data_IF_703016947654
#
_entry.id   IF_703016947654
#
_cell.length_a   1.000
_cell.length_b   1.000
_cell.length_c   1.000
_cell.angle_alpha   90.00
_cell.angle_beta   90.00
_cell.angle_gamma   90.00
#
_symmetry.space_group_name_H-M   'P 1'
#
loop_
_entity.id
_entity.type
_entity.pdbx_description
1 polymer ?
#
# COMPACT_ATOMS: atom_id res chain seq x y z
N UNK A 1 2.39 24.13 25.00
CA UNK A 1 1.93 23.95 26.63
C UNK A 1 0.56 23.33 26.70
N UNK A 2 -0.45 24.22 26.51
CA UNK A 2 -1.95 23.95 26.57
C UNK A 2 -2.30 22.82 25.44
N UNK A 3 -1.98 22.66 24.33
CA UNK A 3 -2.52 21.73 23.11
C UNK A 3 -1.84 20.56 23.64
N UNK A 4 -0.78 20.21 24.23
CA UNK A 4 -0.20 18.71 24.70
C UNK A 4 -1.01 18.53 25.74
N UNK A 5 -1.91 19.27 26.45
CA UNK A 5 -2.34 19.32 27.83
C UNK A 5 -3.55 18.76 27.45
N UNK A 6 -3.98 18.72 26.19
CA UNK A 6 -5.72 18.87 25.85
C UNK A 6 -6.61 19.73 26.40
N UNK A 7 -5.90 20.99 26.57
CA UNK A 7 -6.63 22.29 26.80
C UNK A 7 -6.61 22.80 25.72
N UNK A 8 -7.16 22.93 24.61
CA UNK A 8 -7.39 23.40 23.21
C UNK A 8 -7.80 24.56 23.18
N UNK A 9 -8.86 24.58 23.91
CA UNK A 9 -9.74 26.07 24.03
C UNK A 9 -9.10 27.03 24.80
N UNK A 10 -7.93 27.05 25.27
CA UNK A 10 -7.67 27.79 26.46
C UNK A 10 -6.27 28.69 24.85
N UNK A 11 -5.76 27.58 24.62
CA UNK A 11 -4.71 27.54 23.28
C UNK A 11 -5.41 28.53 22.42
N UNK A 12 -6.72 28.39 22.04
CA UNK A 12 -7.53 29.15 20.48
C UNK A 12 -7.40 30.39 21.43
N UNK A 13 -7.86 30.87 22.38
CA UNK A 13 -8.45 32.06 22.76
C UNK A 13 -6.86 32.87 22.85
N UNK A 14 -5.82 32.11 23.68
CA UNK A 14 -4.66 32.62 23.39
C UNK A 14 -4.25 32.89 21.88
N UNK A 15 -4.17 32.27 21.04
CA UNK A 15 -3.39 32.56 19.67
C UNK A 15 -4.62 33.72 19.28
N UNK A 16 -5.98 33.33 19.07
CA UNK A 16 -6.60 34.46 18.38
C UNK A 16 -6.31 36.01 18.97
N UNK A 17 -5.97 35.87 20.19
CA UNK A 17 -5.73 37.59 21.11
C UNK A 17 -4.83 37.92 20.39
N UNK A 18 -3.42 36.66 20.57
CA UNK A 18 -2.16 37.32 19.66
C UNK A 18 -2.44 38.06 18.30
N UNK A 19 -3.25 37.64 17.61
CA UNK A 19 -3.44 37.02 15.73
C UNK A 19 -4.04 38.78 15.58
N UNK A 20 -5.11 38.81 17.05
CA UNK A 20 -5.83 40.15 16.79
C UNK A 20 -5.47 41.58 17.76
N UNK A 21 -4.02 41.21 18.32
CA UNK A 21 -3.20 42.73 18.46
C UNK A 21 -2.51 43.42 17.41
N UNK A 22 -3.08 44.71 17.55
CA UNK A 22 -2.60 45.87 17.17
C UNK A 22 -1.04 46.15 16.81
N UNK A 23 -0.14 45.25 18.20
CA UNK A 23 1.21 45.65 18.76
C UNK A 23 1.87 44.87 18.10
N UNK A 24 1.79 43.72 17.42
CA UNK A 24 2.68 42.79 16.72
C UNK A 24 3.22 43.04 15.05
N UNK A 25 4.20 42.56 14.97
CA UNK A 25 4.44 42.79 13.03
C UNK A 25 4.12 41.99 12.72
N UNK A 26 3.79 42.20 11.39
CA UNK A 26 3.11 41.07 10.22
C UNK A 26 3.49 39.78 10.85
N UNK A 27 5.08 39.57 10.60
CA UNK A 27 5.62 38.31 10.76
C UNK A 27 5.06 37.66 12.20
N UNK A 28 4.90 37.97 13.07
CA UNK A 28 4.38 37.72 14.58
C UNK A 28 3.04 37.00 14.30
N UNK A 29 2.08 38.10 13.66
CA UNK A 29 0.83 37.65 13.19
C UNK A 29 1.03 36.36 12.27
N UNK A 30 1.41 36.11 11.01
CA UNK A 30 1.87 34.85 10.79
C UNK A 30 2.29 33.57 11.59
N UNK A 31 3.25 33.90 12.44
CA UNK A 31 3.37 32.93 13.52
C UNK A 31 1.93 32.65 14.60
N UNK A 32 1.20 33.59 15.50
CA UNK A 32 0.15 33.17 15.94
C UNK A 32 -0.36 32.59 15.12
N UNK A 33 -1.26 32.89 13.55
CA UNK A 33 -1.74 32.40 12.79
C UNK A 33 -1.49 30.66 12.53
N UNK A 34 -0.23 30.63 12.79
CA UNK A 34 0.46 29.05 12.49
C UNK A 34 -0.23 28.45 13.60
N UNK A 35 0.37 28.45 14.74
CA UNK A 35 -0.49 28.27 16.11
C UNK A 35 -1.73 27.99 15.97
N UNK A 36 -2.71 29.19 15.72
CA UNK A 36 -4.44 29.06 15.83
C UNK A 36 -4.87 27.89 14.80
N UNK A 37 -3.99 27.88 13.49
CA UNK A 37 -4.47 26.80 12.59
C UNK A 37 -4.07 25.50 13.08
N UNK A 38 -2.87 25.27 13.93
CA UNK A 38 -2.81 23.69 14.30
C UNK A 38 -3.65 23.62 15.48
N UNK A 39 -4.08 24.83 16.71
CA UNK A 39 -5.01 24.45 17.40
C UNK A 39 -6.26 23.92 16.53
N UNK A 40 -7.06 24.00 16.10
CA UNK A 40 -7.91 24.51 15.04
C UNK A 40 -7.92 22.47 14.45
N UNK A 41 -6.49 22.33 13.39
CA UNK A 41 -6.29 21.10 13.44
C UNK A 41 -7.04 19.92 14.63
N UNK A 42 -6.01 20.16 16.22
CA UNK A 42 -6.00 19.46 16.97
C UNK A 42 -7.56 19.09 17.16
N UNK A 43 -8.74 20.03 16.78
CA UNK A 43 -10.33 20.34 17.40
C UNK A 43 -10.52 19.57 16.45
N UNK A 44 -10.47 19.55 15.12
CA UNK A 44 -10.92 18.90 13.46
C UNK A 44 -11.82 20.12 13.28
N UNK A 45 -11.48 21.40 13.49
CA UNK A 45 -12.20 22.50 12.31
C UNK A 45 -11.11 22.34 11.49
N UNK A 46 -11.09 21.72 10.60
CA UNK A 46 -10.36 21.54 9.29
C UNK A 46 -10.56 22.53 8.43
N UNK A 47 -11.62 23.03 8.16
CA UNK A 47 -11.92 24.57 7.81
C UNK A 47 -11.59 25.82 7.66
N UNK A 48 -11.52 25.84 9.14
CA UNK A 48 -10.74 26.94 9.41
C UNK A 48 -9.27 27.11 9.96
N UNK A 49 -8.62 25.86 9.82
CA UNK A 49 -7.66 25.76 9.63
C UNK A 49 -6.94 25.97 8.42
N UNK A 50 -8.00 24.99 7.38
CA UNK A 50 -7.50 25.79 5.62
C UNK A 50 -7.75 27.26 5.51
N UNK A 51 -8.24 28.05 5.92
CA UNK A 51 -8.09 29.21 5.78
C UNK A 51 -6.83 29.97 6.21
N UNK A 52 -6.42 29.70 7.72
CA UNK A 52 -5.16 30.17 8.01
C UNK A 52 -4.01 29.53 6.98
N UNK A 53 -4.21 28.23 6.56
CA UNK A 53 -2.84 27.72 6.38
C UNK A 53 -2.63 28.04 4.45
N UNK A 54 -3.59 27.92 3.83
CA UNK A 54 -3.86 29.28 2.50
C UNK A 54 -2.56 30.52 2.55
N UNK A 55 -3.58 31.41 3.49
CA UNK A 55 -2.79 33.14 3.82
C UNK A 55 -1.12 32.32 3.96
N UNK A 56 -0.91 31.42 4.34
CA UNK A 56 0.84 31.39 4.24
C UNK A 56 1.67 30.63 3.18
N UNK A 57 0.61 30.41 2.45
CA UNK A 57 1.12 29.40 0.79
C UNK A 57 2.04 30.25 0.24
N UNK A 58 2.05 32.06 0.59
CA UNK A 58 2.66 32.62 -0.51
C UNK A 58 3.81 33.48 0.13
N UNK A 59 4.45 32.82 1.56
CA UNK A 59 4.90 32.98 2.55
C UNK A 59 5.99 32.51 2.32
N UNK A 60 7.87 33.00 2.16
CA UNK A 60 8.60 31.93 1.67
C UNK A 60 8.74 31.10 3.00
N UNK A 61 9.23 31.68 4.17
CA UNK A 61 9.00 31.04 4.88
C UNK A 61 8.49 30.41 5.81
N UNK A 62 7.28 30.43 5.44
CA UNK A 62 5.95 29.37 5.95
C UNK A 62 5.04 28.26 4.86
N UNK A 63 5.78 28.60 3.65
CA UNK A 63 4.72 28.37 2.56
C UNK A 63 4.78 26.31 2.44
N UNK A 64 6.41 25.98 2.84
CA UNK A 64 6.41 24.51 2.83
C UNK A 64 5.52 23.93 3.88
N UNK A 65 5.69 24.37 5.39
CA UNK A 65 4.94 24.07 6.34
C UNK A 65 3.52 24.16 6.15
N UNK A 66 2.60 25.57 5.88
CA UNK A 66 1.42 25.49 5.37
C UNK A 66 1.08 24.62 4.16
N UNK A 67 1.99 23.93 3.04
CA UNK A 67 1.44 23.34 1.87
C UNK A 67 1.53 21.86 2.97
N UNK A 68 2.05 21.27 3.57
CA UNK A 68 2.35 19.64 4.24
C UNK A 68 1.26 19.67 5.02
N UNK A 69 0.33 21.00 5.86
CA UNK A 69 -0.64 21.09 6.87
C UNK A 69 -1.78 20.88 5.68
N UNK A 70 -1.86 21.36 4.87
CA UNK A 70 -3.17 21.51 3.75
C UNK A 70 -3.26 20.03 3.64
N UNK A 71 -2.25 19.95 2.55
CA UNK A 71 -1.97 18.25 2.60
C UNK A 71 -2.99 17.36 3.13
N UNK A 72 -2.50 16.96 4.50
CA UNK A 72 -3.04 16.16 5.49
C UNK A 72 -4.36 16.81 5.66
N UNK A 73 -4.83 18.10 5.85
CA UNK A 73 -6.36 18.12 5.54
C UNK A 73 -7.00 17.73 4.63
N UNK A 74 -6.88 17.94 3.11
CA UNK A 74 -7.37 17.58 1.92
C UNK A 74 -7.05 15.75 2.14
N UNK A 75 -6.54 15.15 2.45
CA UNK A 75 -6.38 14.03 2.99
C UNK A 75 -7.40 13.42 3.65
N UNK A 76 -7.57 14.30 4.83
CA UNK A 76 -8.75 13.86 6.14
C UNK A 76 -9.87 13.93 5.20
N UNK A 77 -10.25 15.32 4.86
CA UNK A 77 -11.67 15.50 4.03
C UNK A 77 -11.43 14.79 2.53
N UNK A 78 -10.59 14.07 2.41
CA UNK A 78 -10.94 13.31 0.78
C UNK A 78 -10.65 14.45 -0.50
N UNK A 79 -10.35 15.50 0.27
CA UNK A 79 -10.43 16.11 -1.11
C UNK A 79 -9.17 15.99 -2.16
N UNK A 80 -9.14 15.18 -2.91
CA UNK A 80 -8.06 14.56 -3.36
C UNK A 80 -7.93 15.11 -4.50
N UNK A 81 -8.57 15.81 -5.19
CA UNK A 81 -8.09 17.24 -6.26
C UNK A 81 -7.19 18.91 -5.77
N UNK A 82 -7.63 18.54 -4.68
CA UNK A 82 -7.06 19.86 -3.82
C UNK A 82 -5.67 19.17 -3.08
N UNK A 83 -5.59 17.76 -2.91
CA UNK A 83 -4.63 17.37 -2.13
C UNK A 83 -3.31 17.06 -3.10
N UNK A 84 -3.81 16.81 -4.42
CA UNK A 84 -2.64 16.64 -5.94
C UNK A 84 -2.09 18.19 -6.27
N UNK A 85 -3.39 19.21 -6.08
CA UNK A 85 -2.69 20.44 -6.23
C UNK A 85 -1.69 21.26 -5.28
N UNK A 86 -1.86 20.54 -4.01
CA UNK A 86 -0.85 21.34 -2.97
C UNK A 86 0.41 20.44 -2.82
N UNK A 87 0.47 19.09 -3.25
CA UNK A 87 1.40 18.40 -3.14
C UNK A 87 2.08 18.30 -4.32
N UNK A 88 1.87 18.92 -5.63
CA UNK A 88 2.65 19.36 -6.76
C UNK A 88 3.60 20.79 -6.40
N UNK A 89 3.16 22.05 -5.88
CA UNK A 89 3.48 22.87 -5.17
C UNK A 89 4.38 22.53 -4.55
N UNK A 90 4.16 21.66 -3.06
CA UNK A 90 5.11 20.66 -2.27
C UNK A 90 6.53 20.55 -3.28
N UNK A 91 6.27 19.86 -3.97
CA UNK A 91 6.74 19.29 -4.60
C UNK A 91 8.41 19.63 -5.73
N UNK A 92 7.75 21.17 -6.20
CA UNK A 92 8.46 22.57 -6.58
C UNK A 92 9.78 22.82 -5.63
N UNK A 93 9.14 23.32 -4.39
CA UNK A 93 10.07 23.26 -3.01
C UNK A 93 10.86 22.42 -2.75
N UNK A 94 10.09 21.26 -2.12
CA UNK A 94 11.47 20.07 -1.83
C UNK A 94 11.11 18.97 -2.58
N UNK A 95 11.75 18.89 -3.51
CA UNK A 95 11.48 17.87 -4.92
C UNK A 95 11.66 16.55 -4.32
N UNK A 96 12.74 16.38 -3.10
CA UNK A 96 12.82 15.00 -2.43
C UNK A 96 12.10 14.20 -1.85
N UNK A 97 10.80 14.94 -1.36
CA UNK A 97 10.00 14.46 0.06
C UNK A 97 8.76 14.28 -0.33
N UNK A 98 8.40 14.52 -1.44
CA UNK A 98 6.37 13.69 -1.68
C UNK A 98 6.18 12.99 -2.78
N UNK A 99 7.10 12.41 -3.79
CA UNK A 99 6.76 11.76 -4.54
C UNK A 99 5.84 10.57 -4.49
N UNK A 100 5.52 9.64 -3.54
CA UNK A 100 5.06 8.41 -3.01
C UNK A 100 3.92 8.85 -2.63
N UNK A 101 3.44 10.00 -1.75
CA UNK A 101 2.11 10.32 -1.52
C UNK A 101 1.48 11.18 -2.45
N UNK A 102 1.87 11.85 -3.42
CA UNK A 102 1.38 12.01 -4.58
C UNK A 102 0.90 11.36 -5.62
N UNK A 103 2.20 10.21 -5.83
CA UNK A 103 1.17 9.36 -6.67
C UNK A 103 0.25 8.37 -6.14
N UNK A 104 -0.06 8.11 -4.74
CA UNK A 104 -1.29 7.58 -4.07
C UNK A 104 -2.10 8.85 -3.53
N UNK A 105 -2.47 9.95 -4.25
CA UNK A 105 -3.19 10.87 -4.36
C UNK A 105 -3.89 10.71 -5.49
N UNK A 106 -3.04 10.79 -6.65
CA UNK A 106 -4.00 10.57 -8.10
C UNK A 106 -4.62 9.26 -8.00
N UNK A 107 -3.59 7.79 -7.62
CA UNK A 107 -4.93 6.26 -7.47
C UNK A 107 -6.21 6.86 -6.34
N UNK A 108 -5.95 7.46 -5.13
CA UNK A 108 -7.53 7.81 -4.29
C UNK A 108 -8.18 8.46 -5.20
N UNK A 109 -7.64 9.90 -6.41
CA UNK A 109 -8.67 10.34 -7.12
C UNK A 109 -9.22 9.42 -7.92
N UNK A 110 -8.57 8.81 -8.83
CA UNK A 110 -9.04 8.01 -9.51
C UNK A 110 -10.00 7.38 -8.78
N UNK A 111 -9.98 6.70 -7.79
CA UNK A 111 -10.72 5.36 -6.87
C UNK A 111 -11.75 6.39 -6.81
N UNK A 112 -12.63 7.66 -6.24
CA UNK A 112 -13.34 8.56 -6.50
C UNK A 112 -13.92 9.34 -6.96
N UNK A 113 -13.48 8.79 -8.59
CA UNK A 113 -14.18 9.37 -9.98
C UNK A 113 -15.45 9.34 -10.23
N UNK A 114 -16.24 9.68 -9.85
CA UNK A 114 -17.79 9.75 -10.66
C UNK A 114 -17.76 8.89 -11.69
N UNK A 115 -18.67 8.37 -12.10
CA UNK A 115 -18.85 7.32 -12.91
C UNK A 115 -18.92 7.41 -14.60
N UNK A 116 -19.75 9.00 -14.47
CA UNK A 116 -19.51 10.26 -15.72
C UNK A 116 -19.05 11.25 -16.07
N UNK A 117 -17.87 10.98 -15.08
CA UNK A 117 -16.72 11.47 -14.96
C UNK A 117 -16.21 12.20 -16.46
N UNK A 118 -15.61 13.23 -16.78
CA UNK A 118 -15.26 12.96 -18.21
C UNK A 118 -13.46 13.23 -18.58
N UNK A 119 -12.77 12.86 -16.56
CA UNK A 119 -11.65 12.62 -16.82
C UNK A 119 -11.64 11.34 -17.23
N UNK A 120 -10.06 10.96 -17.75
CA UNK A 120 -9.61 9.88 -18.28
C UNK A 120 -8.62 9.29 -17.12
N UNK A 121 -9.07 8.34 -16.43
CA UNK A 121 -8.52 7.31 -15.36
C UNK A 121 -7.21 6.84 -15.48
N UNK A 122 -7.19 6.44 -17.18
CA UNK A 122 -5.61 5.61 -17.44
C UNK A 122 -4.77 7.06 -17.48
N UNK A 123 -4.85 8.31 -17.81
CA UNK A 123 -4.00 9.43 -17.69
C UNK A 123 -3.30 10.03 -16.48
N UNK A 124 -4.60 10.07 -15.57
CA UNK A 124 -4.19 10.32 -14.44
C UNK A 124 -3.59 9.16 -13.75
N UNK A 125 -3.47 7.76 -14.04
CA UNK A 125 -2.80 7.31 -13.47
C UNK A 125 -1.19 6.92 -13.72
N UNK A 126 -1.19 7.33 -15.02
CA UNK A 126 0.19 7.50 -15.99
C UNK A 126 0.70 8.79 -14.75
N UNK A 127 -0.05 9.69 -14.57
CA UNK A 127 1.17 11.25 -13.85
C UNK A 127 1.41 10.33 -12.51
N UNK A 128 0.44 9.21 -12.11
CA UNK A 128 0.98 8.62 -10.39
C UNK A 128 2.46 8.23 -10.92
N UNK A 129 2.39 7.31 -11.55
CA UNK A 129 3.64 6.29 -12.45
C UNK A 129 4.96 7.41 -13.09
N UNK A 130 4.69 8.52 -13.55
CA UNK A 130 5.34 9.72 -13.46
C UNK A 130 6.08 9.95 -12.63
N UNK A 131 5.29 10.49 -11.37
CA UNK A 131 5.82 10.69 -10.34
C UNK A 131 6.25 9.95 -9.67
N UNK A 132 5.83 8.62 -8.94
CA UNK A 132 6.51 7.53 -8.39
C UNK A 132 6.75 6.66 -9.22
N UNK A 133 7.56 6.47 -9.86
CA UNK A 133 8.05 4.60 -11.00
C UNK A 133 7.54 3.31 -10.37
N UNK A 134 7.97 3.93 -8.85
CA UNK A 134 7.98 2.38 -7.93
C UNK A 134 6.63 2.24 -7.54
N UNK A 135 5.31 3.00 -7.81
CA UNK A 135 4.13 2.67 -7.31
C UNK A 135 2.95 1.67 -7.64
N UNK A 136 3.67 0.36 -7.31
CA UNK A 136 2.86 -0.87 -7.71
C UNK A 136 1.24 -0.61 -7.79
N UNK A 137 0.61 0.54 -6.80
CA UNK A 137 -0.84 0.68 -6.79
C UNK A 137 -1.29 0.84 -8.08
N UNK A 138 -0.33 1.90 -8.29
CA UNK A 138 -0.92 2.66 -10.03
C UNK A 138 -0.85 1.66 -10.89
N UNK A 139 -0.25 0.99 -10.61
CA UNK A 139 0.33 -0.45 -11.91
C UNK A 139 -0.73 -1.16 -11.78
N UNK A 140 -1.44 -1.52 -10.82
CA UNK A 140 -2.30 -2.70 -10.42
C UNK A 140 -3.96 -1.88 -11.22
N UNK A 141 -3.89 -1.23 -10.32
CA UNK A 141 -4.98 0.12 -11.11
C UNK A 141 -5.46 0.13 -12.86
N UNK A 142 -3.94 0.49 -13.26
CA UNK A 142 -4.00 0.59 -14.58
C UNK A 142 -4.38 -0.79 -15.44
N UNK A 143 -4.01 -2.30 -14.72
CA UNK A 143 -4.09 -3.11 -15.51
C UNK A 143 -5.59 -3.69 -14.66
N UNK A 144 -5.99 -3.38 -13.61
CA UNK A 144 -7.73 -3.51 -13.54
C UNK A 144 -8.64 -2.80 -14.66
N UNK A 145 -8.01 -1.37 -15.29
CA UNK A 145 -8.30 -0.58 -16.51
C UNK A 145 -8.59 -1.45 -17.78
N UNK A 146 -7.50 -2.13 -17.88
CA UNK A 146 -6.91 -2.92 -19.47
C UNK A 146 -7.84 -3.92 -19.22
N UNK A 147 -8.10 -4.87 -18.08
CA UNK A 147 -8.91 -5.97 -17.78
C UNK A 147 -10.18 -5.47 -18.06
N UNK A 148 -10.91 -4.31 -17.57
CA UNK A 148 -12.20 -3.89 -17.69
C UNK A 148 -12.49 -3.67 -19.44
N UNK A 149 -11.25 -3.39 -20.54
CA UNK A 149 -11.60 -2.88 -21.69
C UNK A 149 -10.92 -4.30 -22.60
N UNK A 150 -10.74 -5.61 -21.82
CA UNK A 150 -10.71 -6.66 -22.41
C UNK A 150 -9.05 -6.87 -22.82
N UNK A 151 -8.38 -6.07 -22.54
CA UNK A 151 -6.97 -5.77 -23.21
C UNK A 151 -5.96 -6.73 -22.08
N UNK A 152 -6.22 -7.79 -22.28
CA UNK A 152 -5.23 -8.86 -20.78
C UNK A 152 -4.04 -9.30 -21.76
N UNK A 153 -3.60 -8.67 -22.96
CA UNK A 153 -2.17 -8.58 -22.79
C UNK A 153 -1.34 -7.08 -22.15
N UNK A 154 -1.76 -5.76 -22.61
CA UNK A 154 -1.58 -5.40 -21.83
C UNK A 154 -2.03 -4.88 -20.16
N UNK A 155 -2.75 -5.92 -19.42
CA UNK A 155 -2.82 -5.99 -18.68
C UNK A 155 -1.38 -6.91 -17.64
N UNK A 156 -1.37 -8.07 -18.54
CA UNK A 156 -0.19 -8.91 -18.19
C UNK A 156 1.31 -7.74 -18.11
N UNK A 157 1.41 -7.52 -19.14
CA UNK A 157 2.88 -6.30 -19.27
C UNK A 157 2.61 -5.55 -17.97
N UNK A 158 1.67 -4.79 -17.50
CA UNK A 158 1.79 -3.70 -16.47
C UNK A 158 1.89 -4.75 -15.33
N UNK A 159 1.48 -6.06 -15.28
CA UNK A 159 1.67 -6.27 -13.90
C UNK A 159 2.80 -7.06 -13.40
N UNK A 160 3.35 -7.96 -14.85
CA UNK A 160 4.82 -8.58 -14.58
C UNK A 160 6.06 -7.29 -14.15
N UNK A 161 5.56 -6.39 -14.57
CA UNK A 161 6.27 -5.12 -14.60
C UNK A 161 6.63 -4.96 -12.82
N UNK A 162 5.66 -5.21 -12.02
CA UNK A 162 5.29 -4.98 -10.80
C UNK A 162 6.36 -6.00 -10.07
N UNK A 163 7.02 -6.71 -10.48
CA UNK A 163 8.47 -7.68 -10.50
C UNK A 163 9.43 -6.94 -10.00
N UNK A 164 9.67 -5.47 -11.15
CA UNK A 164 11.19 -5.07 -11.26
C UNK A 164 10.23 -3.97 -10.71
N UNK A 165 9.43 -2.93 -10.31
CA UNK A 165 8.83 -2.05 -9.73
C UNK A 165 9.10 -2.26 -8.02
N UNK A 166 7.77 -3.23 -8.04
CA UNK A 166 7.99 -3.18 -6.31
C UNK A 166 7.86 -4.63 -6.00
N UNK A 167 9.23 -5.25 -5.80
CA UNK A 167 8.47 -7.06 -5.88
C UNK A 167 7.72 -7.81 -4.72
N UNK A 168 7.66 -6.47 -3.63
CA UNK A 168 7.21 -7.20 -2.11
C UNK A 168 5.65 -6.87 -2.49
N UNK A 169 4.98 -6.29 -3.23
CA UNK A 169 3.54 -6.26 -4.10
C UNK A 169 3.10 -7.88 -5.09
N UNK A 170 4.55 -8.68 -5.21
CA UNK A 170 4.00 -9.49 -6.81
C UNK A 170 2.74 -10.77 -6.04
N UNK A 171 2.96 -10.97 -4.79
CA UNK A 171 1.66 -11.54 -4.10
C UNK A 171 0.78 -11.45 -4.61
N UNK A 172 -0.07 -9.62 -4.74
CA UNK A 172 -1.14 -9.51 -4.64
C UNK A 172 -1.53 -9.18 -5.90
N UNK A 173 -0.81 -9.59 -6.96
CA UNK A 173 -1.49 -9.59 -8.31
C UNK A 173 -1.25 -11.08 -9.00
N UNK A 174 -0.61 -12.06 -8.46
CA UNK A 174 -0.85 -13.47 -9.19
C UNK A 174 -2.05 -13.87 -9.79
N UNK A 175 -3.31 -13.73 -8.92
CA UNK A 175 -4.43 -14.46 -9.33
C UNK A 175 -4.98 -13.53 -10.60
N UNK A 176 -4.65 -12.28 -10.18
CA UNK A 176 -5.02 -11.02 -11.88
C UNK A 176 -4.31 -11.39 -12.69
N UNK A 177 -2.89 -12.11 -12.97
CA UNK A 177 -2.27 -12.86 -13.72
C UNK A 177 -2.48 -14.18 -13.97
N UNK A 178 -2.96 -14.87 -13.52
CA UNK A 178 -2.94 -16.08 -13.64
C UNK A 178 -4.63 -16.44 -14.51
N UNK A 179 -5.42 -15.13 -14.28
CA UNK A 179 -6.56 -15.09 -14.84
C UNK A 179 -6.49 -14.62 -16.90
N UNK A 180 -5.41 -13.53 -16.34
CA UNK A 180 -5.12 -12.87 -17.79
C UNK A 180 -4.58 -13.99 -18.74
N UNK A 181 -3.39 -14.56 -18.24
CA UNK A 181 -2.93 -15.49 -18.62
C UNK A 181 -4.01 -16.55 -19.15
N UNK A 182 -5.15 -17.20 -18.65
CA UNK A 182 -6.18 -18.20 -19.24
C UNK A 182 -6.79 -17.38 -20.48
N UNK A 183 -7.38 -16.18 -20.25
CA UNK A 183 -7.98 -15.26 -21.47
C UNK A 183 -7.12 -15.37 -22.75
N UNK A 184 -5.60 -15.54 -22.48
CA UNK A 184 -5.16 -15.45 -23.82
C UNK A 184 -4.88 -16.66 -24.15
N UNK A 185 -5.17 -17.80 -23.43
CA UNK A 185 -4.69 -19.30 -23.43
C UNK A 185 -3.10 -19.45 -23.54
N UNK A 186 -2.78 -18.58 -22.50
CA UNK A 186 -0.52 -18.70 -22.62
C UNK A 186 0.06 -19.26 -21.21
N UNK A 187 -0.79 -20.39 -20.23
CA UNK A 187 -0.27 -20.94 -18.81
C UNK A 187 1.00 -20.91 -19.01
N UNK A 188 1.76 -21.64 -19.93
CA UNK A 188 3.08 -21.82 -19.78
C UNK A 188 3.97 -20.52 -19.73
N UNK A 189 3.47 -19.48 -20.43
CA UNK A 189 4.41 -18.23 -20.31
C UNK A 189 4.05 -17.89 -18.92
N UNK A 190 2.76 -18.06 -17.68
CA UNK A 190 2.91 -17.92 -16.60
C UNK A 190 3.57 -18.67 -15.69
N UNK A 191 3.63 -19.84 -16.19
CA UNK A 191 4.61 -20.85 -15.56
C UNK A 191 6.02 -20.37 -15.81
N UNK A 192 6.49 -19.99 -16.44
CA UNK A 192 7.89 -19.36 -17.39
C UNK A 192 8.36 -17.70 -15.63
N UNK A 193 7.04 -16.89 -16.38
CA UNK A 193 7.10 -16.12 -15.49
C UNK A 193 7.11 -16.23 -13.95
N UNK A 194 6.36 -17.24 -13.15
CA UNK A 194 6.59 -17.74 -11.43
C UNK A 194 8.01 -18.16 -11.62
N UNK A 195 8.33 -19.21 -12.35
CA UNK A 195 9.62 -19.75 -11.97
C UNK A 195 10.76 -18.62 -11.95
N UNK A 196 11.05 -17.22 -12.81
CA UNK A 196 11.51 -16.12 -12.70
C UNK A 196 11.55 -15.37 -11.73
N UNK A 197 10.13 -15.29 -11.13
CA UNK A 197 9.83 -14.61 -10.16
C UNK A 197 10.55 -15.03 -9.24
N UNK A 198 10.54 -16.42 -8.78
CA UNK A 198 10.53 -17.49 -7.76
C UNK A 198 12.25 -17.00 -7.51
N UNK A 199 12.97 -17.17 -8.28
CA UNK A 199 14.50 -17.23 -8.61
C UNK A 199 14.75 -15.75 -7.88
N UNK A 200 14.04 -14.43 -8.39
CA UNK A 200 14.85 -13.42 -8.05
C UNK A 200 13.82 -13.10 -6.42
N UNK A 201 12.91 -13.12 -6.33
CA UNK A 201 12.58 -12.39 -4.99
C UNK A 201 11.79 -14.36 -4.03
N UNK A 202 12.33 -15.01 -3.14
CA UNK A 202 11.41 -16.38 -2.76
C UNK A 202 10.42 -15.59 -1.62
N UNK A 203 9.30 -15.40 -2.79
CA UNK A 203 7.84 -14.91 -2.01
C UNK A 203 7.42 -16.56 -2.06
N UNK A 204 7.00 -16.72 -0.90
CA UNK A 204 6.11 -17.98 -0.46
C UNK A 204 4.85 -17.86 -1.52
N UNK A 205 4.12 -17.05 -1.95
CA UNK A 205 2.34 -16.80 -2.36
C UNK A 205 2.86 -17.39 -4.12
N UNK A 206 4.77 -16.66 -4.68
CA UNK A 206 4.78 -17.07 -5.73
C UNK A 206 5.07 -18.66 -6.11
N UNK A 207 5.63 -18.87 -4.82
CA UNK A 207 6.05 -20.69 -4.78
C UNK A 207 4.50 -21.49 -4.69
N UNK A 208 3.84 -21.21 -3.83
CA UNK A 208 2.73 -21.80 -3.81
C UNK A 208 1.49 -21.73 -5.30
N UNK A 209 1.97 -20.60 -5.72
CA UNK A 209 0.82 -20.58 -7.43
C UNK A 209 1.96 -21.37 -8.37
N UNK A 210 3.24 -21.64 -8.21
CA UNK A 210 3.87 -22.17 -9.18
C UNK A 210 3.89 -23.80 -8.99
N UNK A 211 3.51 -24.00 -7.35
CA UNK A 211 3.34 -25.80 -7.28
C UNK A 211 1.93 -26.21 -7.44
N UNK A 212 1.35 -25.22 -7.32
CA UNK A 212 -0.77 -25.28 -8.34
C UNK A 212 -0.64 -25.62 -9.27
N UNK A 213 0.13 -25.02 -10.20
CA UNK A 213 0.12 -25.03 -11.41
C UNK A 213 1.10 -26.39 -12.49
N UNK A 214 2.13 -26.74 -11.39
CA UNK A 214 2.26 -28.40 -11.52
C UNK A 214 1.77 -29.11 -11.04
N UNK A 215 1.00 -29.24 -10.38
CA UNK A 215 0.11 -30.18 -9.78
C UNK A 215 -0.99 -30.11 -10.58
N UNK A 216 -1.39 -29.07 -11.43
CA UNK A 216 -2.59 -29.34 -12.38
C UNK A 216 -1.97 -30.10 -13.81
N UNK A 217 -0.76 -30.00 -13.86
CA UNK A 217 -0.30 -30.17 -15.26
C UNK A 217 0.59 -31.62 -15.13
N UNK A 218 1.54 -31.42 -14.34
CA UNK A 218 2.09 -33.10 -13.91
C UNK A 218 1.90 -33.69 -12.74
N UNK A 219 1.00 -33.37 -11.99
CA UNK A 219 0.33 -34.41 -10.79
C UNK A 219 1.23 -33.73 -9.72
N UNK A 220 0.25 -34.44 -8.42
CA UNK A 220 0.97 -34.33 -6.90
C UNK A 220 2.39 -34.69 -6.72
N UNK A 221 2.75 -35.42 -7.72
CA UNK A 221 4.22 -35.89 -6.97
C UNK A 221 4.97 -35.17 -7.53
N UNK A 222 5.26 -34.48 -8.56
CA UNK A 222 5.61 -33.20 -9.09
C UNK A 222 5.82 -31.64 -8.33
N UNK A 223 4.83 -31.53 -7.87
CA UNK A 223 4.26 -30.20 -6.84
C UNK A 223 4.98 -30.58 -5.72
N UNK A 224 4.67 -31.91 -4.93
CA UNK A 224 5.76 -32.62 -3.39
C UNK A 224 7.13 -32.06 -3.63
N UNK A 225 7.47 -32.84 -5.01
CA UNK A 225 8.78 -32.25 -4.68
C UNK A 225 9.61 -30.87 -4.91
N UNK A 226 8.95 -29.96 -6.36
CA UNK A 226 9.51 -28.71 -6.16
C UNK A 226 8.85 -27.92 -4.96
N UNK A 227 7.57 -28.33 -4.24
CA UNK A 227 7.84 -27.31 -2.32
C UNK A 227 8.58 -28.30 -1.74
N UNK A 228 9.07 -29.40 -1.85
CA UNK A 228 10.33 -29.77 -0.98
C UNK A 228 11.31 -29.11 -1.30
N UNK A 229 12.09 -28.99 -2.45
CA UNK A 229 13.21 -28.04 -2.69
C UNK A 229 13.30 -26.71 -2.45
N UNK A 230 11.76 -26.40 -2.29
CA UNK A 230 11.97 -24.35 -2.19
C UNK A 230 11.91 -24.46 -0.59
N UNK A 231 11.50 -25.70 0.13
CA UNK A 231 11.79 -25.51 1.57
C UNK A 231 13.41 -25.70 1.88
N UNK A 232 13.67 -26.66 1.15
CA UNK A 232 15.02 -27.08 1.61
C UNK A 232 16.20 -25.02 1.09
N UNK A 233 16.03 -24.37 0.16
CA UNK A 233 16.52 -23.14 0.01
C UNK A 233 15.81 -21.99 0.75
N UNK A 234 14.81 -22.13 0.87
CA UNK A 234 13.81 -20.89 1.81
C UNK A 234 12.69 -21.55 2.73
N UNK A 235 12.90 -21.97 3.72
CA UNK A 235 11.95 -22.14 4.52
C UNK A 235 10.77 -21.09 4.84
N UNK A 236 9.50 -21.89 4.59
CA UNK A 236 8.63 -21.02 4.87
C UNK A 236 7.03 -21.06 5.43
N UNK A 237 6.62 -20.75 6.79
CA UNK A 237 5.30 -21.81 7.19
C UNK A 237 4.32 -22.06 6.33
N UNK A 238 3.96 -21.25 4.98
CA UNK A 238 2.65 -21.12 4.39
C UNK A 238 3.06 -22.56 3.18
N UNK A 239 4.49 -22.50 2.76
CA UNK A 239 4.92 -23.89 2.47
C UNK A 239 5.24 -24.71 2.67
N UNK A 240 5.33 -24.90 3.96
CA UNK A 240 5.56 -25.88 4.94
C UNK A 240 4.31 -26.42 5.30
N UNK A 241 3.01 -25.95 5.31
CA UNK A 241 1.65 -26.13 5.75
C UNK A 241 1.12 -27.37 4.44
N UNK A 242 1.29 -26.51 3.47
CA UNK A 242 1.30 -27.26 1.62
C UNK A 242 1.85 -28.34 1.85
N UNK A 243 2.60 -28.31 2.06
CA UNK A 243 3.61 -29.60 1.93
C UNK A 243 3.40 -30.88 2.74
N UNK A 244 2.77 -30.35 4.17
CA UNK A 244 2.26 -31.57 4.74
C UNK A 244 0.60 -31.87 4.46
N UNK A 245 0.57 -30.89 3.93
CA UNK A 245 -1.29 -31.37 3.59
C UNK A 245 -0.99 -32.27 1.92
N UNK A 246 0.17 -32.32 1.23
CA UNK A 246 0.21 -33.20 0.14
C UNK A 246 1.15 -34.62 0.75
N UNK A 247 2.01 -34.47 2.09
CA UNK A 247 2.29 -36.05 2.42
C UNK A 247 0.82 -36.32 3.24
N UNK A 248 -0.42 -36.05 3.64
CA UNK A 248 -1.32 -36.04 4.49
C UNK A 248 -2.09 -36.99 3.25
N UNK A 249 -1.94 -36.30 1.96
CA UNK A 249 -2.71 -37.12 0.53
C UNK A 249 -2.06 -38.11 0.10
N UNK A 250 -0.72 -38.26 0.00
CA UNK A 250 -0.03 -39.25 -0.39
C UNK A 250 0.17 -40.70 1.09
N UNK A 251 -0.51 -40.34 1.97
CA UNK A 251 -0.18 -41.53 3.28
C UNK A 251 -1.04 -42.19 3.41
N UNK A 252 -0.96 -43.46 4.06
CA UNK A 252 -1.31 -44.85 4.17
C UNK A 252 -2.27 -44.28 5.35
N UNK A 253 -3.71 -44.72 5.42
CA UNK A 253 -4.33 -44.60 6.92
C UNK A 253 -3.75 -45.50 8.34
N UNK A 254 -3.33 -44.61 9.12
CA UNK A 254 -2.96 -45.21 10.52
C UNK A 254 -2.14 -44.21 11.42
N UNK A 255 -1.39 -44.29 12.19
CA UNK A 255 -0.53 -43.71 13.19
C UNK A 255 -0.17 -42.06 12.84
N UNK A 256 0.70 -42.46 11.69
CA UNK A 256 1.69 -41.59 10.48
C UNK A 256 0.64 -40.48 10.26
N UNK A 257 -0.46 -40.77 9.43
CA UNK A 257 -1.21 -39.95 9.20
C UNK A 257 -1.92 -39.35 10.05
N UNK A 258 -2.64 -39.71 11.03
CA UNK A 258 -2.99 -39.06 12.54
C UNK A 258 -2.15 -37.79 12.62
N UNK A 259 -1.00 -38.33 12.98
CA UNK A 259 0.22 -37.27 13.04
C UNK A 259 0.04 -35.99 12.28
N UNK A 260 0.64 -36.58 11.23
CA UNK A 260 0.51 -35.33 9.70
C UNK A 260 -0.84 -34.68 9.90
N UNK A 261 -1.75 -35.12 10.05
CA UNK A 261 -3.82 -34.14 10.03
C UNK A 261 -3.63 -33.15 11.30
N UNK A 262 -2.38 -33.61 12.55
CA UNK A 262 -2.59 -32.96 13.71
C UNK A 262 -1.53 -31.51 13.56
N UNK A 263 -0.35 -31.82 12.96
CA UNK A 263 0.38 -30.97 12.29
C UNK A 263 0.04 -29.97 11.63
N UNK A 264 -0.43 -30.66 10.72
CA UNK A 264 -1.51 -29.35 9.55
C UNK A 264 -1.83 -28.63 9.90
N UNK A 265 -3.36 -28.85 10.73
CA UNK A 265 -4.14 -28.47 11.71
C UNK A 265 -3.59 -27.27 13.02
N UNK A 266 -2.55 -27.76 13.42
CA UNK A 266 -1.96 -26.82 14.44
C UNK A 266 -0.84 -25.92 13.76
N UNK A 267 -0.49 -25.89 12.56
CA UNK A 267 0.62 -24.67 11.47
C UNK A 267 -0.68 -24.47 10.61
N UNK A 268 -1.71 -24.85 10.62
CA UNK A 268 -2.62 -23.82 10.10
C UNK A 268 -3.18 -22.82 10.92
N UNK A 269 -3.67 -23.41 12.59
CA UNK A 269 -4.35 -21.99 13.43
C UNK A 269 -3.17 -21.24 13.45
N UNK A 270 -1.55 -21.78 13.75
CA UNK A 270 -0.86 -20.53 13.87
C UNK A 270 -0.56 -19.28 12.32
N UNK A 271 -0.85 -20.07 11.21
CA UNK A 271 -0.81 -19.55 10.03
C UNK A 271 -2.06 -18.01 9.77
N UNK A 272 -3.50 -18.88 10.81
CA UNK A 272 -4.35 -17.49 11.12
C UNK A 272 -4.54 -16.78 12.29
N UNK A 273 -3.26 -16.89 13.27
CA UNK A 273 -2.81 -16.34 14.21
C UNK A 273 -2.20 -14.91 13.81
N UNK A 274 -1.21 -14.90 12.65
CA UNK A 274 -0.63 -13.98 12.08
C UNK A 274 -0.77 -13.20 11.16
N UNK A 275 -0.13 -11.77 11.41
CA UNK A 275 -1.02 -10.90 10.30
C UNK A 275 -0.16 -11.10 8.88
N UNK A 276 -1.06 -10.77 7.77
CA UNK A 276 -0.41 -10.45 6.56
C UNK A 276 0.34 -9.71 6.01
N UNK A 277 0.48 -8.63 6.59
CA UNK A 277 0.95 -7.33 6.40
C UNK A 277 1.32 -6.88 7.52
N UNK A 278 2.60 -5.85 7.59
CA UNK A 278 3.37 -5.55 8.69
C UNK A 278 3.27 -4.07 8.44
N UNK A 279 3.41 -2.51 8.74
CA UNK A 279 3.69 -1.26 8.25
C UNK A 279 5.05 -1.42 8.90
N UNK A 280 5.96 -0.89 7.70
CA UNK A 280 7.70 -0.84 7.86
C UNK A 280 7.98 0.17 8.84
N UNK A 281 7.05 1.61 9.20
CA UNK A 281 7.57 1.93 9.99
C UNK A 281 7.23 2.44 11.44
N UNK A 282 5.72 1.59 11.30
CA UNK A 282 5.37 2.19 13.45
C UNK A 282 5.35 0.68 13.22
N UNK A 283 5.07 -0.35 12.87
CA UNK A 283 5.03 -1.96 13.36
C UNK A 283 3.45 -1.99 13.08
N UNK A 284 2.25 -1.48 12.88
CA UNK A 284 1.27 -1.64 12.48
C UNK A 284 0.69 -2.85 12.12
N UNK A 285 0.35 -4.26 12.40
CA UNK A 285 -0.43 -5.15 11.61
C UNK A 285 -1.61 -5.49 11.39
N UNK A 286 -2.00 -6.12 10.36
CA UNK A 286 -3.21 -6.16 9.81
C UNK A 286 -3.31 -7.13 8.51
N UNK A 287 -4.79 -7.81 8.22
CA UNK A 287 -4.77 -8.70 7.43
C UNK A 287 -5.29 -8.16 6.18
N UNK A 288 -4.99 -7.36 6.04
CA UNK A 288 -5.74 -6.29 4.40
C UNK A 288 -4.52 -5.44 3.97
N UNK A 289 -4.43 -5.41 2.84
CA UNK A 289 -3.27 -4.34 2.51
C UNK A 289 -4.22 -3.04 2.57
N UNK A 290 -3.22 -2.07 3.13
CA UNK A 290 -3.62 -0.86 2.85
C UNK A 290 -2.50 0.25 2.65
N UNK A 291 -2.89 0.71 1.55
CA UNK A 291 -2.30 1.75 1.14
C UNK A 291 -1.44 3.00 1.93
N UNK A 292 -2.29 3.56 3.22
CA UNK A 292 -2.03 4.11 3.73
C UNK A 292 -2.61 3.69 5.30
N UNK A 293 -1.31 3.65 5.94
CA UNK A 293 -1.31 3.06 7.50
C UNK A 293 -2.23 3.95 8.40
N UNK A 294 -3.23 3.45 8.60
CA UNK A 294 -4.00 4.46 9.87
C UNK A 294 -3.29 4.91 11.28
N UNK A 295 -1.82 3.88 11.46
CA UNK A 295 -1.59 4.35 12.70
C UNK A 295 -0.51 5.68 12.46
N UNK A 296 0.37 5.09 11.37
CA UNK A 296 1.65 6.65 11.22
C UNK A 296 1.26 7.50 10.06
N UNK A 297 0.13 7.07 9.36
CA UNK A 297 -0.39 7.53 8.07
C UNK A 297 0.13 7.89 7.17
N UNK A 298 1.86 6.84 7.14
CA UNK A 298 2.49 6.70 5.96
C UNK A 298 2.11 6.50 4.70
N UNK A 299 2.14 6.15 3.72
CA UNK A 299 1.74 6.20 2.55
C UNK A 299 3.07 4.55 1.84
N UNK A 300 2.31 3.33 1.88
CA UNK A 300 3.29 2.68 0.68
C UNK A 300 3.75 1.85 2.33
N UNK A 301 3.77 2.01 3.20
CA UNK A 301 4.80 1.24 4.10
C UNK A 301 3.75 -0.17 5.11
N UNK A 302 3.16 -0.50 4.54
CA UNK A 302 1.90 -1.86 4.53
C UNK A 302 3.09 -2.57 3.33
N UNK A 303 3.65 -3.84 3.69
CA UNK A 303 4.23 -4.63 3.54
C UNK A 303 3.49 -6.16 3.91
N UNK A 304 3.63 -6.97 2.88
CA UNK A 304 3.43 -8.36 2.85
C UNK A 304 4.65 -9.03 4.27
N UNK A 305 4.26 -9.64 4.91
CA UNK A 305 5.33 -10.16 6.23
C UNK A 305 5.48 -11.81 5.68
N UNK A 306 6.65 -12.15 5.26
CA UNK A 306 6.73 -13.40 5.16
C UNK A 306 6.61 -14.24 7.12
N UNK A 307 6.06 -15.37 6.46
CA UNK A 307 5.86 -15.65 7.96
C UNK A 307 7.21 -16.14 9.23
N UNK A 308 8.72 -16.40 8.86
CA UNK A 308 9.67 -16.35 9.16
C UNK A 308 9.72 -14.97 10.30
N UNK A 309 9.41 -14.06 9.81
CA UNK A 309 9.88 -12.54 10.41
C UNK A 309 9.41 -12.58 11.64
N UNK A 310 8.51 -13.89 12.18
CA UNK A 310 7.60 -13.49 13.24
C UNK A 310 7.99 -14.54 14.61
N UNK A 311 9.53 -14.64 14.57
CA UNK A 311 9.98 -15.88 15.85
C UNK A 311 11.29 -15.29 16.40
#
# INVERSE_FOLDING_TARGET
LFRSRGEVDRALRIHQALDNSPHYTFEQKLLAKQQLAKDFMAVGFFDRAEHLYILMVDEPEFAEAALQQLAIIYQKTKEWKKAINVAEKLAKISPKKNHIELAHYYCEYVRNLPQDSKENPQQILLQALKVSPSCARASIMLADLAIKQENYKSAVDILENILTQNSDYIGEVLNTLKFCYQKLNQLDNFELFLIKANQKNHNSAVSLMLADLIEEKDGLAAAQLKLYQQLQQNPATPIFHRFIQYQIDDAENGRGKDSLILLHKMVGERIKQTFDYRCSNCGYQTHKLIWCCPSCRQWETIKPVSAIEHD
#
